data_IF_172607120984
#
_entry.id   IF_172607120984
#
_cell.length_a   1.000
_cell.length_b   1.000
_cell.length_c   1.000
_cell.angle_alpha   90.00
_cell.angle_beta   90.00
_cell.angle_gamma   90.00
#
_symmetry.space_group_name_H-M   'P 1'
#
loop_
_entity.id
_entity.type
_entity.pdbx_description
1 polymer ?
#
# COMPACT_ATOMS: atom_id res chain seq x y z
N UNK A 1 -14.72 -59.24 41.12
CA UNK A 1 -14.28 -57.92 41.40
C UNK A 1 -13.07 -58.00 41.96
N UNK A 2 -11.77 -57.82 41.50
CA UNK A 2 -12.00 -56.40 40.33
C UNK A 2 -10.27 -56.44 40.15
N UNK A 3 -10.14 -55.95 39.14
CA UNK A 3 -8.90 -55.15 38.16
C UNK A 3 -7.77 -55.43 37.82
N UNK A 4 -7.24 -56.01 36.53
CA UNK A 4 -5.77 -56.31 35.78
C UNK A 4 -6.07 -54.67 35.51
N UNK A 5 -4.52 -54.33 36.13
CA UNK A 5 -3.84 -52.55 35.27
C UNK A 5 -2.79 -53.34 34.60
N UNK A 6 -3.56 -52.67 33.53
CA UNK A 6 -2.32 -52.97 32.23
C UNK A 6 -3.07 -52.02 30.89
N UNK A 7 -2.42 -50.76 31.01
CA UNK A 7 -1.82 -50.09 29.88
C UNK A 7 -1.19 -48.61 30.01
N UNK A 8 0.09 -49.22 29.93
CA UNK A 8 0.86 -48.29 29.12
C UNK A 8 1.90 -48.85 28.21
N UNK A 9 1.76 -48.80 26.89
CA UNK A 9 2.98 -48.83 26.23
C UNK A 9 2.48 -47.50 25.04
N UNK A 10 3.74 -47.00 25.38
CA UNK A 10 3.49 -45.71 24.36
C UNK A 10 3.46 -45.15 23.13
N UNK A 11 2.63 -44.90 22.58
CA UNK A 11 2.78 -44.58 20.96
C UNK A 11 3.58 -43.16 20.84
N UNK A 12 4.47 -43.18 20.82
CA UNK A 12 5.10 -41.79 20.16
C UNK A 12 4.74 -41.88 18.77
N UNK A 13 4.16 -40.75 18.51
CA UNK A 13 3.61 -40.15 17.42
C UNK A 13 4.83 -39.14 16.80
N UNK A 14 5.80 -39.93 15.70
CA UNK A 14 6.39 -38.82 14.82
C UNK A 14 5.35 -37.85 14.29
N UNK A 15 5.23 -37.12 14.78
CA UNK A 15 4.68 -35.63 14.30
C UNK A 15 5.58 -34.83 12.96
N UNK A 16 5.48 -35.86 11.40
CA UNK A 16 5.80 -35.26 10.81
C UNK A 16 5.60 -33.61 10.60
N UNK A 17 6.07 -32.88 11.12
CA UNK A 17 6.63 -31.70 10.71
C UNK A 17 6.35 -31.49 9.13
N UNK A 18 5.18 -31.11 8.34
CA UNK A 18 4.82 -30.72 7.18
C UNK A 18 5.47 -29.09 6.94
N UNK A 19 6.83 -28.90 7.34
CA UNK A 19 7.37 -27.53 6.76
C UNK A 19 6.59 -27.40 5.41
N UNK A 20 5.07 -26.53 5.48
CA UNK A 20 4.61 -25.76 3.85
C UNK A 20 5.79 -24.21 4.16
N UNK A 21 6.79 -24.64 3.16
CA UNK A 21 7.62 -23.81 2.71
C UNK A 21 6.28 -22.38 2.22
N UNK A 22 6.25 -21.42 3.14
CA UNK A 22 5.58 -20.10 2.77
C UNK A 22 6.78 -19.74 2.15
N UNK A 23 6.60 -19.17 0.50
CA UNK A 23 7.51 -18.47 -0.02
C UNK A 23 6.81 -16.79 0.24
N UNK A 24 7.34 -16.38 1.17
CA UNK A 24 7.09 -15.13 1.40
C UNK A 24 7.68 -13.90 0.34
N UNK A 25 6.68 -12.85 0.08
CA UNK A 25 7.50 -12.13 -1.37
C UNK A 25 7.67 -11.56 -0.56
N UNK A 26 9.27 -10.83 -0.74
CA UNK A 26 10.20 -9.57 -0.51
C UNK A 26 9.86 -8.33 -0.93
N UNK A 27 9.27 -7.25 -0.51
CA UNK A 27 9.19 -6.10 -0.84
C UNK A 27 10.61 -4.97 -0.57
N UNK A 28 10.98 -4.44 -1.23
CA UNK A 28 12.16 -3.60 -1.37
C UNK A 28 11.07 -1.85 -1.46
N UNK A 29 11.04 -1.47 -0.15
CA UNK A 29 10.68 0.11 -0.59
C UNK A 29 11.94 1.29 -0.36
N UNK A 30 11.80 2.12 -1.09
CA UNK A 30 12.71 2.74 -1.39
C UNK A 30 12.47 4.58 -1.39
N UNK A 31 13.06 5.42 -0.50
CA UNK A 31 13.12 6.49 -0.58
C UNK A 31 13.89 6.92 -1.38
N UNK A 32 12.96 7.55 -2.87
CA UNK A 32 14.14 8.71 -3.83
C UNK A 32 14.09 9.78 -3.83
N UNK A 33 13.06 10.33 -2.95
CA UNK A 33 12.65 11.91 -2.44
C UNK A 33 14.11 12.30 -2.12
N UNK A 34 13.79 13.53 -2.38
CA UNK A 34 14.49 14.65 -1.83
C UNK A 34 14.53 15.09 -0.36
N UNK A 35 13.56 14.28 0.43
CA UNK A 35 12.76 14.51 1.75
C UNK A 35 12.89 13.26 2.72
N UNK A 36 12.93 13.35 3.93
CA UNK A 36 12.14 11.81 4.54
C UNK A 36 10.83 11.31 4.29
N UNK A 37 11.04 10.55 4.21
CA UNK A 37 9.37 10.07 4.27
C UNK A 37 9.23 8.96 5.21
N UNK A 38 8.24 8.48 5.47
CA UNK A 38 8.00 7.64 6.78
C UNK A 38 7.15 6.33 6.19
N UNK A 39 8.14 5.89 5.41
CA UNK A 39 7.17 4.52 5.21
C UNK A 39 6.66 3.84 5.87
N UNK A 40 5.42 3.19 5.37
CA UNK A 40 4.39 1.96 6.26
C UNK A 40 3.48 1.11 5.24
N UNK A 41 3.88 0.00 6.11
CA UNK A 41 2.89 -1.22 5.59
C UNK A 41 1.88 -1.74 6.73
N UNK A 42 0.97 -2.09 6.09
CA UNK A 42 -0.10 -3.22 6.88
C UNK A 42 -0.74 -4.13 5.80
N UNK A 43 -0.19 -5.34 6.15
CA UNK A 43 0.44 -5.62 7.48
C UNK A 43 2.35 -5.23 7.02
N UNK A 44 2.76 -4.58 8.61
CA UNK A 44 4.48 -4.63 8.41
C UNK A 44 5.03 -3.75 9.01
N UNK A 45 4.54 -2.33 9.51
CA UNK A 45 4.26 -1.58 10.24
C UNK A 45 5.25 -0.54 9.96
N UNK A 46 5.88 0.33 10.02
CA UNK A 46 6.51 1.51 9.65
C UNK A 46 8.05 2.00 10.18
N UNK A 47 8.52 2.96 9.18
CA UNK A 47 10.28 3.00 8.93
C UNK A 47 10.63 4.79 8.66
N UNK A 48 11.27 5.62 9.80
CA UNK A 48 11.55 6.30 8.92
C UNK A 48 12.69 6.15 7.75
N UNK A 49 12.69 6.77 6.69
CA UNK A 49 13.63 6.72 5.45
C UNK A 49 14.07 8.17 5.19
N UNK A 50 15.23 8.39 5.09
CA UNK A 50 15.92 9.73 4.69
C UNK A 50 16.34 9.06 3.21
N UNK A 51 16.74 10.24 2.36
CA UNK A 51 16.36 10.67 1.04
C UNK A 51 17.36 9.10 0.79
N UNK A 52 17.42 8.51 -0.31
CA UNK A 52 18.31 6.96 -0.79
C UNK A 52 18.30 6.11 0.20
N UNK A 53 17.65 5.81 1.51
CA UNK A 53 17.01 4.72 2.21
C UNK A 53 16.32 3.89 1.81
N UNK A 54 16.29 2.38 1.96
CA UNK A 54 15.43 1.68 1.35
C UNK A 54 15.04 0.61 2.71
N UNK A 55 13.62 0.35 2.91
CA UNK A 55 13.38 -0.72 3.79
C UNK A 55 13.00 -1.97 3.12
N UNK A 56 13.64 -3.40 3.56
CA UNK A 56 12.75 -4.58 2.90
C UNK A 56 11.76 -5.39 3.81
N UNK A 57 10.67 -5.80 3.70
CA UNK A 57 9.42 -6.13 4.51
C UNK A 57 9.95 -7.90 3.71
N UNK A 58 9.38 -8.85 4.51
CA UNK A 58 9.14 -10.00 3.67
C UNK A 58 7.44 -10.72 4.28
N UNK A 59 6.89 -10.68 3.33
CA UNK A 59 5.06 -10.36 3.17
C UNK A 59 5.13 -11.66 3.14
N UNK A 60 4.32 -13.12 3.88
CA UNK A 60 4.21 -14.34 3.64
C UNK A 60 2.84 -14.59 2.41
N UNK A 61 3.00 -15.67 1.91
CA UNK A 61 2.32 -16.01 0.80
C UNK A 61 0.74 -15.76 1.48
N UNK A 62 -0.71 -15.56 0.38
CA UNK A 62 -2.17 -15.54 1.48
C UNK A 62 -2.37 -13.97 1.78
N UNK A 63 -1.00 -13.34 2.35
CA UNK A 63 -1.60 -11.73 2.65
C UNK A 63 -2.42 -11.13 1.69
N UNK A 64 -3.61 -10.67 2.40
CA UNK A 64 -4.84 -9.64 1.33
C UNK A 64 -4.94 -8.53 1.91
N UNK A 65 -5.28 -7.59 1.29
CA UNK A 65 -5.82 -6.02 1.42
C UNK A 65 -4.61 -5.32 2.21
N UNK A 66 -3.58 -5.65 1.50
CA UNK A 66 -2.82 -5.27 2.15
C UNK A 66 -1.95 -4.20 1.24
N UNK A 67 -1.33 -3.07 2.44
CA UNK A 67 -0.98 -1.56 1.81
C UNK A 67 0.87 -1.13 2.23
N UNK A 68 1.31 -0.41 0.80
CA UNK A 68 2.46 0.09 1.03
C UNK A 68 2.12 1.74 0.93
N UNK A 69 2.50 2.75 1.53
CA UNK A 69 2.86 4.29 1.40
C UNK A 69 3.61 4.85 2.02
N UNK A 70 3.56 5.98 1.40
CA UNK A 70 4.49 7.03 2.29
C UNK A 70 3.83 7.78 3.27
N UNK A 71 4.38 8.12 4.00
CA UNK A 71 3.74 9.64 5.13
C UNK A 71 4.82 10.83 5.08
N UNK A 72 4.17 11.60 5.24
CA UNK A 72 4.95 13.33 5.08
C UNK A 72 4.68 13.82 6.62
N UNK A 73 5.89 14.50 7.22
CA UNK A 73 5.99 15.98 7.97
C UNK A 73 5.11 14.91 9.06
N UNK A 74 5.57 13.83 9.29
CA UNK A 74 5.96 13.40 10.84
C UNK A 74 6.71 13.65 11.83
N UNK A 75 6.32 13.75 13.05
CA UNK A 75 7.07 14.18 14.23
C UNK A 75 6.37 12.85 15.10
N UNK A 76 7.57 11.81 15.76
CA UNK A 76 7.42 11.06 16.38
C UNK A 76 8.30 11.07 17.80
N UNK A 77 7.43 10.97 18.91
CA UNK A 77 8.77 10.70 20.31
C UNK A 77 9.42 9.54 20.53
N UNK A 78 9.80 9.29 21.28
CA UNK A 78 10.90 7.94 21.73
C UNK A 78 9.80 6.63 21.71
N UNK A 79 8.78 6.81 21.85
CA UNK A 79 7.89 5.48 21.97
C UNK A 79 7.17 5.22 20.54
N UNK A 80 7.63 5.88 19.42
CA UNK A 80 6.95 6.02 18.40
C UNK A 80 5.55 6.57 18.56
N UNK A 81 5.07 7.11 19.05
CA UNK A 81 3.89 7.97 18.64
C UNK A 81 3.84 9.73 19.03
N UNK A 82 3.17 9.95 17.58
CA UNK A 82 3.20 11.25 17.20
C UNK A 82 1.98 11.40 16.19
N UNK A 83 2.35 12.37 15.07
CA UNK A 83 1.37 12.79 13.76
C UNK A 83 2.08 12.65 12.46
N UNK A 84 1.77 12.53 11.51
CA UNK A 84 2.16 12.99 10.22
C UNK A 84 1.02 13.63 9.47
N UNK A 85 1.24 14.50 8.98
CA UNK A 85 0.64 15.47 7.77
C UNK A 85 -0.02 14.71 6.88
N UNK A 86 0.25 13.99 6.30
CA UNK A 86 -0.40 12.93 5.04
C UNK A 86 -0.60 11.56 5.46
N UNK A 87 -1.00 10.55 5.29
CA UNK A 87 -1.12 9.00 5.31
C UNK A 87 -0.80 8.54 6.93
N UNK A 88 -1.09 9.38 7.91
CA UNK A 88 -1.31 9.16 9.71
C UNK A 88 -1.86 7.92 10.05
N UNK A 89 -1.22 6.88 10.61
CA UNK A 89 -1.80 5.75 11.19
C UNK A 89 -2.62 5.55 12.19
N UNK A 90 -2.87 6.45 12.72
CA UNK A 90 -3.79 6.77 14.02
C UNK A 90 -2.23 7.19 15.14
N UNK A 91 -1.81 7.90 14.64
CA UNK A 91 -0.13 8.40 15.39
C UNK A 91 0.84 7.33 15.79
N UNK A 92 1.36 6.14 15.30
CA UNK A 92 2.13 5.51 15.77
C UNK A 92 3.21 5.38 14.54
N UNK A 93 4.32 5.04 14.91
CA UNK A 93 5.54 5.05 13.87
C UNK A 93 5.19 3.87 12.59
N UNK A 94 4.49 2.68 13.76
CA UNK A 94 4.62 1.03 13.74
C UNK A 94 3.04 1.23 13.36
N UNK A 95 2.60 1.03 12.24
CA UNK A 95 1.21 1.25 11.35
C UNK A 95 0.85 0.00 12.26
N UNK A 96 -0.69 -0.38 12.73
CA UNK A 96 -1.45 -1.20 13.15
C UNK A 96 -2.52 -1.55 12.09
N UNK A 97 -3.03 -0.82 10.82
CA UNK A 97 -3.92 -0.34 9.98
C UNK A 97 -3.63 0.55 8.75
N UNK A 98 -4.47 0.91 8.33
CA UNK A 98 -4.66 2.05 6.91
C UNK A 98 -4.40 3.36 7.75
N UNK A 99 -3.54 4.09 6.26
CA UNK A 99 -3.42 5.54 6.95
C UNK A 99 -4.25 6.51 6.54
N UNK A 100 -4.59 7.81 7.20
CA UNK A 100 -5.89 8.80 6.97
C UNK A 100 -5.10 9.46 5.33
N UNK A 101 -6.48 9.31 4.44
CA UNK A 101 -5.46 10.28 3.03
C UNK A 101 -5.65 11.55 3.29
N UNK A 102 -4.82 12.55 2.67
CA UNK A 102 -4.54 11.74 1.48
C UNK A 102 -3.33 10.90 1.26
N UNK A 103 -3.35 9.92 0.73
CA UNK A 103 -1.99 8.82 0.57
C UNK A 103 -2.13 8.03 -1.14
N UNK A 104 -1.11 8.03 -1.85
CA UNK A 104 -0.75 7.13 -2.66
C UNK A 104 -0.44 5.58 -1.77
N UNK A 105 -1.49 4.76 -2.94
CA UNK A 105 -1.02 3.53 -1.97
C UNK A 105 -0.57 2.32 -3.13
N UNK A 106 0.17 1.62 -2.53
CA UNK A 106 0.74 0.55 -3.46
C UNK A 106 -1.05 -0.88 -2.46
N UNK A 107 -1.17 -1.48 -3.29
CA UNK A 107 -2.02 -2.10 -3.05
C UNK A 107 -1.83 -3.66 -3.17
N UNK A 108 -2.00 -4.47 -2.80
CA UNK A 108 -1.77 -6.15 -3.03
C UNK A 108 -2.24 -7.02 -2.23
N UNK A 109 -2.56 -8.14 -2.95
CA UNK A 109 -2.80 -9.33 -2.47
C UNK A 109 -2.10 -10.50 -3.60
N UNK A 110 -1.25 -11.60 -2.33
CA UNK A 110 -0.34 -12.42 -2.71
C UNK A 110 -0.47 -13.87 -2.71
N UNK A 111 -0.27 -14.49 -3.58
CA UNK A 111 -1.23 -15.80 -3.89
C UNK A 111 -2.48 -16.06 -3.79
N UNK A 112 -3.54 -15.45 -4.54
CA UNK A 112 -4.76 -15.29 -4.59
C UNK A 112 -4.87 -16.69 -5.76
N UNK A 113 -5.89 -16.26 -6.16
CA UNK A 113 -7.08 -16.80 -7.58
C UNK A 113 -5.83 -17.62 -8.71
N UNK A 114 -5.85 -18.82 -8.69
CA UNK A 114 -4.78 -19.21 -9.82
C UNK A 114 -3.24 -19.13 -9.76
N UNK A 115 -2.92 -19.05 -8.23
CA UNK A 115 -1.61 -19.12 -7.95
C UNK A 115 -1.02 -17.64 -8.18
N UNK A 116 -1.85 -16.60 -8.43
CA UNK A 116 -1.31 -15.26 -9.07
C UNK A 116 -1.48 -13.68 -7.54
N UNK A 117 -0.35 -13.49 -7.71
CA UNK A 117 -0.46 -11.93 -7.10
C UNK A 117 -1.37 -10.86 -8.06
N UNK A 118 -1.82 -10.29 -7.00
CA UNK A 118 -2.72 -9.00 -7.75
C UNK A 118 -2.05 -7.89 -7.09
N UNK A 119 -1.87 -6.91 -7.53
CA UNK A 119 -1.06 -5.33 -7.25
C UNK A 119 -1.29 -4.13 -8.20
N UNK A 120 -1.87 -3.45 -7.35
CA UNK A 120 -1.98 -2.17 -8.13
C UNK A 120 -1.39 -0.63 -7.79
N UNK A 121 -1.60 0.77 -8.33
CA UNK A 121 -1.60 1.49 -7.53
C UNK A 121 -3.06 2.33 -6.91
N UNK A 122 -3.35 2.75 -6.28
CA UNK A 122 -4.43 3.61 -6.40
C UNK A 122 -4.60 4.78 -5.38
N UNK A 123 -5.21 5.56 -5.70
CA UNK A 123 -5.48 6.98 -5.50
C UNK A 123 -7.01 7.57 -5.11
N UNK A 124 -7.64 6.21 -4.59
CA UNK A 124 -9.08 5.97 -4.37
C UNK A 124 -8.61 6.93 -3.02
N UNK A 125 -7.88 6.62 -2.05
CA UNK A 125 -7.74 7.75 -1.38
C UNK A 125 -6.68 8.94 -1.56
N UNK A 126 -6.67 9.08 -2.33
CA UNK A 126 -5.91 10.24 -2.89
C UNK A 126 -4.42 9.82 -3.38
N UNK A 127 -3.78 11.30 -3.13
CA UNK A 127 -2.33 11.29 -3.67
C UNK A 127 -1.65 11.85 -2.63
N UNK A 128 -0.30 11.84 -2.41
CA UNK A 128 0.70 12.54 -1.47
C UNK A 128 1.80 12.60 -2.03
N UNK A 129 2.72 11.44 -2.21
CA UNK A 129 4.19 11.29 -2.82
C UNK A 129 3.89 10.44 -4.15
N UNK A 130 4.58 10.62 -5.01
CA UNK A 130 4.94 10.36 -6.61
C UNK A 130 5.24 9.04 -6.34
N UNK A 131 5.05 7.74 -7.27
CA UNK A 131 4.94 6.12 -6.72
C UNK A 131 5.47 5.50 -7.90
N UNK A 132 6.03 4.39 -7.75
CA UNK A 132 6.30 3.51 -8.97
C UNK A 132 5.87 1.97 -7.84
N UNK A 133 5.25 0.98 -8.71
CA UNK A 133 5.30 -0.14 -8.08
C UNK A 133 5.11 -1.33 -8.80
N UNK A 134 5.82 -2.20 -8.84
CA UNK A 134 5.76 -3.41 -9.74
C UNK A 134 7.15 -4.33 -9.23
N UNK A 135 7.09 -5.93 -9.89
CA UNK A 135 8.30 -6.89 -9.79
C UNK A 135 9.59 -6.92 -9.77
N UNK A 136 10.38 -7.46 -8.69
CA UNK A 136 12.00 -6.93 -9.09
C UNK A 136 12.56 -8.17 -9.81
N UNK A 137 11.72 -9.63 -9.73
CA UNK A 137 12.11 -10.84 -10.34
C UNK A 137 11.11 -11.73 -11.26
N UNK A 138 10.61 -10.77 -12.11
CA UNK A 138 9.24 -11.10 -13.10
C UNK A 138 9.65 -10.00 -14.22
N UNK A 139 9.03 -10.38 -15.42
CA UNK A 139 8.75 -9.73 -16.41
C UNK A 139 7.05 -8.96 -16.62
N UNK A 140 5.86 -8.57 -15.43
CA UNK A 140 4.95 -8.26 -15.02
C UNK A 140 5.52 -6.95 -15.17
N UNK A 141 4.05 -6.13 -15.13
CA UNK A 141 4.04 -5.23 -15.72
C UNK A 141 4.69 -4.24 -14.63
N UNK A 142 4.89 -3.03 -14.59
CA UNK A 142 5.66 -1.82 -13.43
C UNK A 142 5.05 -0.76 -13.73
N UNK A 143 3.97 -0.56 -12.34
CA UNK A 143 2.70 0.54 -12.55
C UNK A 143 3.68 1.85 -12.13
N UNK A 144 3.33 3.43 -12.37
CA UNK A 144 4.11 4.18 -12.40
C UNK A 144 2.90 5.60 -12.25
N UNK A 145 2.84 5.88 -10.93
CA UNK A 145 1.71 7.56 -10.77
C UNK A 145 2.88 8.17 -10.77
N UNK A 146 3.41 9.29 -11.43
CA UNK A 146 4.41 10.16 -11.36
C UNK A 146 4.65 11.60 -11.38
N UNK A 147 3.18 11.92 -12.46
CA UNK A 147 2.89 13.61 -12.16
C UNK A 147 2.46 13.99 -11.16
N UNK A 148 2.70 15.65 -11.29
CA UNK A 148 2.40 16.53 -10.66
C UNK A 148 1.20 16.75 -10.37
N UNK A 149 0.56 15.74 -9.46
CA UNK A 149 -0.78 15.29 -9.34
C UNK A 149 -0.65 16.90 -7.73
N UNK A 150 0.05 17.06 -6.85
CA UNK A 150 -0.25 18.21 -5.84
C UNK A 150 0.30 19.22 -6.52
N UNK A 151 0.81 19.37 -7.27
CA UNK A 151 0.75 21.00 -8.28
C UNK A 151 -1.01 21.36 -9.04
N UNK A 152 -0.77 20.27 -9.32
CA UNK A 152 -2.22 20.13 -10.61
C UNK A 152 -3.53 20.09 -9.52
N UNK A 153 -3.83 19.93 -8.51
CA UNK A 153 -4.85 19.49 -7.68
C UNK A 153 -5.67 20.30 -7.55
N UNK A 154 -6.72 19.94 -8.73
CA UNK A 154 -8.28 20.76 -8.24
C UNK A 154 -8.61 21.19 -6.65
N UNK A 155 -9.08 22.78 -6.77
CA UNK A 155 -8.95 23.39 -5.61
C UNK A 155 -10.15 22.87 -4.45
N UNK A 156 -11.13 21.60 -5.15
CA UNK A 156 -12.11 21.32 -3.82
C UNK A 156 -11.38 20.13 -3.68
N UNK A 157 -10.02 19.72 -4.41
CA UNK A 157 -9.81 18.13 -3.59
C UNK A 157 -8.18 18.54 -2.88
N UNK A 158 -7.46 19.42 -2.92
CA UNK A 158 -6.68 20.12 -2.13
C UNK A 158 -6.58 19.91 -1.27
N UNK A 159 -5.43 19.21 0.00
CA UNK A 159 -5.37 18.94 1.11
C UNK A 159 -4.22 19.03 1.88
N UNK A 160 -3.54 19.38 2.77
CA UNK A 160 -2.28 19.82 3.25
C UNK A 160 -1.15 18.40 2.96
N UNK A 161 -0.23 19.00 2.19
CA UNK A 161 0.43 17.72 1.28
C UNK A 161 0.35 16.59 0.74
N UNK A 162 -1.01 16.93 -0.10
CA UNK A 162 -1.60 15.98 -1.14
C UNK A 162 -2.62 16.50 -1.96
N UNK A 163 -3.38 15.64 -2.34
CA UNK A 163 -4.81 15.80 -3.34
C UNK A 163 -5.74 14.60 -2.56
N UNK A 164 -6.67 15.05 -2.42
CA UNK A 164 -7.63 14.28 -1.56
C UNK A 164 -8.05 13.24 -3.13
N UNK A 165 -8.67 12.23 -3.11
CA UNK A 165 -9.95 11.64 -3.53
C UNK A 165 -11.35 12.36 -3.66
N UNK A 166 -12.25 12.36 -4.84
CA UNK A 166 -13.78 13.30 -4.50
C UNK A 166 -14.59 12.30 -3.52
N UNK A 167 -14.10 10.77 -3.30
CA UNK A 167 -14.77 10.08 -2.05
C UNK A 167 -14.35 10.92 -1.09
N UNK A 168 -13.41 10.80 -0.70
CA UNK A 168 -12.85 11.46 0.62
C UNK A 168 -13.94 12.48 1.19
N UNK A 169 -13.28 13.79 0.04
CA UNK A 169 -14.51 15.09 0.10
C UNK A 169 -15.51 15.25 0.35
N UNK A 170 -16.20 14.52 -0.11
CA UNK A 170 -18.23 14.55 -1.20
C UNK A 170 -18.78 13.06 -0.29
N UNK A 171 -17.99 12.36 0.22
CA UNK A 171 -18.94 11.08 0.80
C UNK A 171 -20.07 10.22 -0.18
N UNK A 172 -20.43 10.85 -1.21
CA UNK A 172 -21.28 10.54 -2.19
C UNK A 172 -21.06 8.91 -2.79
N UNK A 173 -22.52 8.70 -3.41
CA UNK A 173 -22.19 7.00 -3.84
C UNK A 173 -21.43 7.43 -5.01
N UNK A 174 -22.01 8.57 -5.83
CA UNK A 174 -20.92 8.98 -6.94
C UNK A 174 -19.91 8.92 -6.90
N UNK A 175 -18.97 9.01 -6.17
CA UNK A 175 -17.35 9.08 -5.89
C UNK A 175 -17.32 7.66 -4.89
N UNK A 176 -18.37 7.09 -4.23
CA UNK A 176 -17.48 6.37 -3.74
C UNK A 176 -18.38 4.80 -3.35
N UNK A 177 -18.96 4.71 -4.44
CA UNK A 177 -19.80 3.29 -4.83
C UNK A 177 -20.15 2.80 -4.05
N UNK A 178 -20.78 3.20 -2.60
CA UNK A 178 -21.15 2.32 -2.29
C UNK A 178 -22.65 1.83 -2.30
N UNK A 179 -23.31 1.82 -3.45
CA UNK A 179 -24.41 1.26 -3.50
C UNK A 179 -24.11 0.02 -4.76
N UNK A 180 -23.08 -0.64 -4.42
CA UNK A 180 -22.91 -1.93 -5.30
C UNK A 180 -21.92 -1.89 -6.60
N UNK A 181 -21.67 -2.95 -7.32
CA UNK A 181 -20.75 -2.62 -8.95
C UNK A 181 -21.93 -1.99 -9.55
N UNK A 182 -21.36 -1.58 -10.46
CA UNK A 182 -21.89 -0.55 -11.98
C UNK A 182 -22.98 0.48 -11.40
N UNK A 183 -23.20 0.96 -10.43
CA UNK A 183 -23.58 1.77 -9.64
C UNK A 183 -22.93 3.57 -9.89
N UNK A 184 -21.42 3.38 -9.60
CA UNK A 184 -20.96 4.52 -10.34
C UNK A 184 -19.91 4.07 -11.67
N UNK A 185 -19.41 5.47 -11.66
CA UNK A 185 -18.06 5.38 -12.83
C UNK A 185 -17.79 6.67 -12.98
N UNK A 186 -16.40 7.04 -13.99
CA UNK A 186 -15.74 7.95 -14.31
C UNK A 186 -16.09 9.42 -13.99
N UNK A 187 -15.78 10.31 -12.90
CA UNK A 187 -16.74 11.29 -12.87
C UNK A 187 -15.32 12.68 -13.38
N UNK A 188 -15.72 13.67 -13.51
CA UNK A 188 -14.66 14.84 -13.41
C UNK A 188 -12.99 14.63 -12.89
N UNK A 189 -13.40 14.35 -11.72
CA UNK A 189 -12.50 13.90 -10.77
C UNK A 189 -11.62 13.13 -10.42
N UNK A 190 -12.23 12.14 -10.92
CA UNK A 190 -11.35 10.61 -11.18
C UNK A 190 -10.93 10.68 -12.52
N UNK A 191 -11.30 11.25 -13.39
CA UNK A 191 -10.79 11.58 -14.88
C UNK A 191 -9.60 12.47 -14.81
N UNK A 192 -8.87 13.24 -13.69
CA UNK A 192 -8.02 14.33 -13.72
C UNK A 192 -7.45 13.44 -12.76
N UNK A 193 -7.30 12.48 -12.08
CA UNK A 193 -6.43 11.26 -11.47
C UNK A 193 -5.81 10.28 -12.59
N UNK A 194 -6.81 9.84 -13.53
CA UNK A 194 -6.25 8.91 -14.47
C UNK A 194 -5.57 9.85 -15.28
N UNK A 195 -5.69 10.59 -16.07
CA UNK A 195 -5.21 10.89 -17.42
C UNK A 195 -3.65 11.31 -16.79
N UNK A 196 -3.57 11.18 -15.54
CA UNK A 196 -1.79 11.82 -14.69
C UNK A 196 -1.52 10.51 -14.74
N UNK A 197 -1.72 9.29 -14.70
CA UNK A 197 -1.13 8.25 -13.84
C UNK A 197 -2.67 6.88 -14.47
N UNK A 198 -2.52 6.73 -15.47
CA UNK A 198 -3.40 5.42 -16.71
C UNK A 198 -3.19 4.21 -16.09
N UNK A 199 -2.08 4.00 -14.83
CA UNK A 199 -2.50 2.49 -14.65
C UNK A 199 -3.09 2.17 -13.34
N UNK A 200 -3.32 3.60 -12.42
CA UNK A 200 -3.71 3.62 -11.32
C UNK A 200 -5.29 3.65 -10.87
N UNK A 201 -5.81 3.05 -10.24
CA UNK A 201 -7.47 3.03 -9.58
C UNK A 201 -7.51 4.66 -9.51
N UNK A 202 -8.44 5.03 -9.99
CA UNK A 202 -8.91 6.57 -9.79
C UNK A 202 -10.17 6.71 -9.14
N UNK A 203 -10.56 6.03 -9.26
CA UNK A 203 -11.94 5.51 -8.61
C UNK A 203 -12.37 3.96 -7.81
N UNK A 204 -13.15 4.00 -7.15
CA UNK A 204 -13.28 2.12 -6.58
C UNK A 204 -13.84 1.02 -7.90
N UNK A 205 -14.10 1.44 -8.40
CA UNK A 205 -14.85 0.34 -9.57
C UNK A 205 -13.85 0.47 -11.00
N UNK A 206 -12.51 0.85 -10.81
CA UNK A 206 -11.65 1.03 -12.13
C UNK A 206 -10.62 -0.35 -12.59
N UNK A 207 -11.24 -1.11 -12.15
CA UNK A 207 -10.40 -2.61 -12.38
C UNK A 207 -9.87 -2.78 -14.13
N UNK A 208 -10.57 -2.69 -14.49
CA UNK A 208 -9.93 -2.90 -15.94
C UNK A 208 -8.93 -2.30 -16.70
N UNK A 209 -8.86 -1.60 -15.84
CA UNK A 209 -7.01 -0.81 -16.18
C UNK A 209 -6.66 -0.38 -15.26
N UNK A 210 -6.59 -1.07 -14.39
CA UNK A 210 -5.84 -0.39 -12.68
C UNK A 210 -4.96 -2.17 -12.00
N UNK A 211 -5.76 -3.37 -12.00
CA UNK A 211 -5.35 -4.03 -11.58
C UNK A 211 -4.25 -5.08 -12.54
N UNK A 212 -2.95 -5.32 -11.64
CA UNK A 212 -2.10 -5.99 -12.18
C UNK A 212 -1.92 -7.39 -12.06
N UNK A 213 -1.37 -8.38 -12.44
CA UNK A 213 -0.87 -9.47 -12.20
C UNK A 213 0.11 -10.19 -12.11
N UNK A 214 1.39 -10.39 -11.53
CA UNK A 214 2.15 -11.60 -11.58
C UNK A 214 2.36 -12.83 -10.99
N UNK A 215 3.00 -13.60 -11.62
CA UNK A 215 3.14 -15.12 -11.23
C UNK A 215 3.30 -15.17 -9.04
N UNK A 216 2.78 -16.46 -8.52
CA UNK A 216 2.98 -16.17 -6.94
C UNK A 216 4.68 -16.62 -6.88
N UNK A 217 4.83 -15.65 -5.40
CA UNK A 217 6.66 -15.34 -5.21
C UNK A 217 7.46 -15.12 -5.71
N UNK A 218 6.62 -14.15 -6.21
CA UNK A 218 7.21 -12.58 -7.35
C UNK A 218 7.81 -11.73 -6.04
N UNK A 219 8.68 -11.25 -5.94
CA UNK A 219 9.16 -10.42 -5.01
C UNK A 219 9.23 -8.58 -5.79
N UNK A 220 8.79 -7.57 -4.91
CA UNK A 220 8.36 -6.37 -5.36
C UNK A 220 9.10 -5.22 -5.09
N UNK A 221 8.96 -3.97 -5.36
CA UNK A 221 9.75 -2.78 -5.49
C UNK A 221 8.62 -1.74 -5.28
N UNK A 222 8.73 -1.01 -4.59
CA UNK A 222 7.51 0.43 -4.00
C UNK A 222 8.93 1.57 -3.63
N UNK A 223 8.58 2.57 -5.04
CA UNK A 223 9.72 3.77 -4.70
C UNK A 223 8.87 4.90 -4.83
N UNK A 224 9.05 5.62 -3.78
CA UNK A 224 8.65 7.10 -3.47
C UNK A 224 9.52 7.92 -4.37
N UNK A 225 8.96 8.99 -5.03
CA UNK A 225 9.71 9.79 -5.63
C UNK A 225 10.75 9.26 -6.57
N UNK A 226 10.13 8.08 -7.57
CA UNK A 226 11.45 7.62 -8.91
C UNK A 226 12.07 8.51 -9.58
N UNK A 227 12.84 8.40 -10.24
CA UNK A 227 13.64 8.93 -10.93
C UNK A 227 12.63 9.98 -12.43
N UNK A 228 12.52 11.19 -12.80
CA UNK A 228 11.64 12.28 -13.28
C UNK A 228 10.59 12.30 -12.94
N UNK A 229 9.91 11.88 -11.94
CA UNK A 229 9.39 12.44 -10.54
C UNK A 229 9.33 13.83 -10.79
N UNK A 230 8.08 15.16 -10.35
CA UNK A 230 8.34 16.13 -10.27
C UNK A 230 8.82 16.51 -9.10
N UNK A 231 9.93 17.85 -8.67
CA UNK A 231 10.48 18.08 -7.33
C UNK A 231 9.10 18.35 -6.44
N UNK A 232 8.56 17.64 -5.31
CA UNK A 232 7.66 18.22 -4.27
C UNK A 232 8.32 19.42 -3.24
N UNK A 233 8.38 20.20 -3.68
CA UNK A 233 9.38 21.07 -2.29
C UNK A 233 8.40 21.15 -1.48
N UNK A 234 8.48 20.65 -0.15
CA UNK A 234 7.84 20.39 0.94
C UNK A 234 8.61 21.94 1.88
N UNK A 235 7.36 22.93 1.81
CA UNK A 235 8.08 24.36 2.51
C UNK A 235 8.05 24.02 3.56
N UNK A 236 8.57 23.57 4.63
CA UNK A 236 9.08 23.86 5.91
C UNK A 236 8.47 24.61 6.73
N UNK A 237 7.34 24.84 7.62
CA UNK A 237 7.58 25.42 8.44
C UNK A 237 8.12 25.21 9.94
N UNK A 238 9.31 26.38 10.20
CA UNK A 238 10.32 26.28 10.97
C UNK A 238 9.60 26.14 12.36
#
# INVERSE_FOLDING_TARGET
MSYLTISQISSLLFFSVLFISAHAARFEIRNECSYTVWAAASPGGGRRLDPRQSWTIDVPAGTAMARIWGRTNCNFDASGRGHCQTGDCGGLLQCKGWGVPPNTLAEYALNQFGNMDFYDISLVDGFNIPMVFGPTNGGCHNIRCTADINGQCPNELRAPGGCNNPCTVFKTNEYCCTQGYGTCGPTRYSRFFKDRCGDSYSYPQDDPSSTFTCPAGSNYRVVFCPRGSPHIEMVGTA
#
